data_IF_385708176827
#
_entry.id   IF_385708176827
#
_cell.length_a   1.000
_cell.length_b   1.000
_cell.length_c   1.000
_cell.angle_alpha   90.00
_cell.angle_beta   90.00
_cell.angle_gamma   90.00
#
_symmetry.space_group_name_H-M   'P 1'
#
loop_
_entity.id
_entity.type
_entity.pdbx_description
1 polymer ?
#
# COMPACT_ATOMS: atom_id res chain seq x y z
N UNK A 1 -34.62 6.90 -6.43
CA UNK A 1 -33.71 8.01 -6.29
C UNK A 1 -34.02 9.50 -6.83
N UNK A 2 -35.38 9.64 -7.55
CA UNK A 2 -35.74 10.62 -7.34
C UNK A 2 -36.52 11.67 -6.04
N UNK A 3 -36.97 10.49 -4.98
CA UNK A 3 -37.25 11.14 -3.88
C UNK A 3 -36.23 11.34 -2.96
N UNK A 4 -34.94 10.55 -2.83
CA UNK A 4 -33.59 10.76 -2.14
C UNK A 4 -33.36 12.00 -3.11
N UNK A 5 -33.43 12.29 -4.14
CA UNK A 5 -32.81 14.62 -4.54
C UNK A 5 -33.65 15.28 -4.11
N UNK A 6 -35.22 15.41 -4.16
CA UNK A 6 -35.76 15.79 -3.20
C UNK A 6 -35.59 16.38 -1.94
N UNK A 7 -35.63 15.03 -1.08
CA UNK A 7 -35.15 14.83 -0.11
C UNK A 7 -33.97 15.73 0.59
N UNK A 8 -32.98 15.37 -0.52
CA UNK A 8 -31.99 16.36 -0.05
C UNK A 8 -31.83 17.90 -0.87
N UNK A 9 -32.58 17.84 -1.42
CA UNK A 9 -33.00 19.39 -1.57
C UNK A 9 -33.17 20.45 -0.82
N UNK A 10 -34.36 19.70 -0.10
CA UNK A 10 -35.09 20.27 0.52
C UNK A 10 -34.17 20.93 2.49
N UNK A 11 -33.66 19.23 2.61
CA UNK A 11 -32.24 19.22 3.33
C UNK A 11 -31.00 20.75 3.75
N UNK A 12 -30.54 20.59 2.20
CA UNK A 12 -30.25 21.79 2.27
C UNK A 12 -30.51 23.43 2.25
N UNK A 13 -31.89 23.16 1.48
CA UNK A 13 -32.39 25.04 1.92
C UNK A 13 -33.03 25.18 2.84
N UNK A 14 -32.87 23.88 4.15
CA UNK A 14 -33.18 24.09 5.54
C UNK A 14 -32.23 24.09 6.23
N UNK A 15 -30.80 23.79 5.67
CA UNK A 15 -30.25 23.28 6.72
C UNK A 15 -29.98 21.99 7.47
N UNK A 16 -30.66 21.04 7.29
CA UNK A 16 -30.77 19.71 8.15
C UNK A 16 -29.76 19.08 7.63
N UNK A 17 -29.78 17.85 9.18
CA UNK A 17 -28.60 16.84 8.89
C UNK A 17 -29.10 15.95 7.94
N UNK A 18 -28.08 15.69 7.02
CA UNK A 18 -28.68 14.11 6.36
C UNK A 18 -28.79 12.90 7.17
N UNK A 19 -28.00 12.88 8.57
CA UNK A 19 -27.96 11.82 9.73
C UNK A 19 -29.49 11.97 10.48
N UNK A 20 -30.55 11.58 10.40
CA UNK A 20 -31.45 11.67 11.49
C UNK A 20 -31.88 9.47 12.19
N UNK A 21 -31.13 9.53 13.02
CA UNK A 21 -31.15 8.13 13.34
C UNK A 21 -32.08 7.69 13.96
N UNK A 22 -33.14 8.47 14.77
CA UNK A 22 -34.49 8.52 15.00
C UNK A 22 -35.65 8.26 13.99
N UNK A 23 -35.47 8.79 12.58
CA UNK A 23 -36.40 8.17 11.51
C UNK A 23 -35.91 7.37 11.30
N UNK A 24 -34.40 6.48 11.02
CA UNK A 24 -34.20 5.46 10.38
C UNK A 24 -34.59 4.47 11.71
N UNK A 25 -34.73 4.69 13.10
CA UNK A 25 -34.91 3.72 13.45
C UNK A 25 -36.50 3.51 13.12
N UNK A 26 -37.42 4.36 13.21
CA UNK A 26 -38.76 3.83 12.99
C UNK A 26 -38.86 3.58 11.98
N UNK A 27 -38.21 3.84 10.49
CA UNK A 27 -38.16 2.99 9.26
C UNK A 27 -38.28 1.52 9.24
N UNK A 28 -36.84 1.50 10.20
CA UNK A 28 -36.85 -0.25 10.18
C UNK A 28 -37.72 -0.74 11.07
N UNK A 29 -38.22 -0.66 12.23
CA UNK A 29 -39.53 -0.60 12.96
C UNK A 29 -40.57 -0.94 12.46
N UNK A 30 -41.07 0.06 10.96
CA UNK A 30 -42.47 -0.26 10.70
C UNK A 30 -42.23 -1.89 9.46
N UNK A 31 -41.23 -1.29 8.76
CA UNK A 31 -40.61 -2.62 7.91
C UNK A 31 -40.56 -3.91 8.65
N UNK A 32 -39.67 -4.16 9.60
CA UNK A 32 -39.58 -5.64 10.37
C UNK A 32 -41.37 -5.84 10.73
N UNK A 33 -42.53 -4.97 11.45
CA UNK A 33 -43.50 -5.28 11.57
C UNK A 33 -44.24 -5.76 10.68
N UNK A 34 -43.88 -5.69 9.38
CA UNK A 34 -44.92 -5.33 7.80
C UNK A 34 -44.74 -6.78 7.20
N UNK A 35 -43.11 -7.69 7.99
CA UNK A 35 -42.55 -8.59 7.19
C UNK A 35 -42.66 -9.64 7.85
N UNK A 36 -42.74 -10.97 7.14
CA UNK A 36 -42.88 -12.41 7.91
C UNK A 36 -41.51 -12.40 8.89
N UNK A 37 -41.72 -13.00 9.87
CA UNK A 37 -40.37 -13.18 11.01
C UNK A 37 -38.89 -13.81 10.39
N UNK A 38 -39.09 -14.60 9.72
CA UNK A 38 -37.97 -15.15 8.69
C UNK A 38 -37.53 -13.78 7.89
N UNK A 39 -38.08 -12.78 7.38
CA UNK A 39 -37.65 -11.79 6.83
C UNK A 39 -37.47 -10.75 6.91
N UNK A 40 -37.62 -10.62 8.24
CA UNK A 40 -37.23 -9.40 9.40
C UNK A 40 -35.64 -8.97 9.06
N UNK A 41 -34.65 -10.24 9.53
CA UNK A 41 -32.93 -9.56 9.19
C UNK A 41 -33.17 -8.71 8.18
N UNK A 42 -33.04 -9.60 6.90
CA UNK A 42 -33.07 -9.42 5.63
C UNK A 42 -33.53 -8.39 5.11
N UNK A 43 -34.75 -7.76 5.51
CA UNK A 43 -35.46 -6.18 5.49
C UNK A 43 -34.46 -5.35 5.73
N UNK A 44 -34.30 -5.63 7.35
CA UNK A 44 -33.39 -4.57 7.97
C UNK A 44 -32.47 -4.06 7.48
N UNK A 45 -31.32 -5.48 6.28
CA UNK A 45 -30.19 -5.26 5.80
C UNK A 45 -30.30 -4.39 4.98
N UNK A 46 -31.47 -4.74 3.89
CA UNK A 46 -32.03 -4.07 2.53
C UNK A 46 -32.04 -2.48 3.17
N UNK A 47 -33.12 -2.31 3.95
CA UNK A 47 -32.91 -1.02 4.32
C UNK A 47 -32.11 -0.29 4.64
N UNK A 48 -31.27 -0.54 5.65
CA UNK A 48 -30.24 -0.10 5.78
C UNK A 48 -29.15 0.31 4.98
N UNK A 49 -28.90 -0.75 3.55
CA UNK A 49 -28.45 -0.30 2.44
C UNK A 49 -29.04 1.01 1.61
N UNK A 50 -30.26 0.93 1.75
CA UNK A 50 -31.16 2.23 1.32
C UNK A 50 -30.60 2.80 1.71
N UNK A 51 -30.56 3.55 2.90
CA UNK A 51 -30.26 4.58 3.71
C UNK A 51 -28.44 4.87 3.71
N UNK A 52 -27.90 3.68 3.37
CA UNK A 52 -26.29 4.46 3.15
C UNK A 52 -26.24 4.56 1.80
N UNK A 53 -26.72 4.25 1.21
CA UNK A 53 -26.90 4.72 -0.44
C UNK A 53 -27.09 5.67 -0.34
N UNK A 54 -28.35 6.63 -0.21
CA UNK A 54 -29.47 7.61 0.32
C UNK A 54 -28.33 8.63 1.12
N UNK A 55 -27.92 8.47 2.29
CA UNK A 55 -26.55 9.22 2.64
C UNK A 55 -25.85 9.64 1.86
N UNK A 56 -24.81 8.62 1.45
CA UNK A 56 -23.67 8.63 0.32
C UNK A 56 -24.50 9.48 -0.76
N UNK A 57 -25.10 9.64 -1.41
CA UNK A 57 -25.83 10.49 -2.76
C UNK A 57 -25.96 11.98 -2.05
N UNK A 58 -26.56 11.95 -0.86
CA UNK A 58 -26.61 13.29 -0.39
C UNK A 58 -25.72 14.22 0.38
N UNK A 59 -24.41 13.23 0.38
CA UNK A 59 -23.35 13.80 0.93
C UNK A 59 -22.29 14.14 -0.15
N UNK A 60 -22.43 13.79 -1.07
CA UNK A 60 -21.86 14.30 -2.11
C UNK A 60 -22.50 15.77 -2.87
N UNK A 61 -23.56 16.06 -2.52
CA UNK A 61 -23.42 18.08 -2.34
C UNK A 61 -23.11 18.40 -1.25
N UNK A 62 -23.05 18.31 0.00
CA UNK A 62 -22.90 19.10 1.22
C UNK A 62 -21.59 18.87 1.56
N UNK A 63 -20.40 18.04 0.57
CA UNK A 63 -19.09 18.06 1.53
C UNK A 63 -17.82 18.57 1.02
N UNK A 64 -18.87 19.41 -0.27
CA UNK A 64 -17.72 20.88 -0.93
C UNK A 64 -16.90 21.53 0.19
N UNK A 65 -17.46 21.80 1.53
CA UNK A 65 -16.92 22.51 2.44
C UNK A 65 -15.46 21.72 3.39
N UNK A 66 -15.80 20.61 3.27
CA UNK A 66 -14.54 19.86 4.02
C UNK A 66 -13.49 20.22 3.88
N UNK A 67 -12.29 20.55 5.16
CA UNK A 67 -10.94 20.86 5.17
C UNK A 67 -10.42 19.86 4.29
N UNK A 68 -10.85 18.82 4.38
CA UNK A 68 -10.41 17.13 3.69
C UNK A 68 -10.65 17.51 2.02
N UNK A 69 -11.75 17.75 1.97
CA UNK A 69 -12.18 17.82 0.07
C UNK A 69 -10.93 19.17 -0.55
N UNK A 70 -11.68 20.65 0.13
CA UNK A 70 -10.29 21.54 0.01
C UNK A 70 -9.25 21.07 -0.36
N UNK A 71 -8.81 20.63 0.66
CA UNK A 71 -7.03 20.30 0.56
C UNK A 71 -6.87 19.61 -0.66
N UNK A 72 -7.78 18.35 -0.86
CA UNK A 72 -7.54 17.08 -1.84
C UNK A 72 -8.28 18.17 -3.14
N UNK A 73 -9.13 18.94 -3.72
CA UNK A 73 -9.19 19.75 -4.36
C UNK A 73 -7.97 20.87 -4.67
N UNK A 74 -7.15 21.03 -3.81
CA UNK A 74 -6.19 22.05 -4.00
C UNK A 74 -5.16 21.07 -4.58
N UNK A 75 -5.09 20.24 -3.94
CA UNK A 75 -3.91 19.38 -5.21
C UNK A 75 -3.92 19.26 -6.27
N UNK A 76 -5.37 18.78 -6.36
CA UNK A 76 -5.90 18.02 -7.81
C UNK A 76 -5.43 19.40 -9.24
N UNK A 77 -6.10 20.72 -8.19
CA UNK A 77 -6.01 21.79 -9.29
C UNK A 77 -4.55 22.55 -9.48
N UNK A 78 -3.80 22.36 -8.51
CA UNK A 78 -2.56 23.06 -8.21
C UNK A 78 -1.87 22.78 -9.48
N UNK A 79 -0.84 23.63 -10.37
CA UNK A 79 -0.53 23.45 -11.43
C UNK A 79 0.18 21.73 -11.93
N UNK A 80 -0.53 20.82 -12.49
CA UNK A 80 -0.01 19.81 -12.37
C UNK A 80 1.65 19.50 -13.38
N UNK A 81 2.65 19.49 -12.40
CA UNK A 81 4.15 19.75 -12.51
C UNK A 81 4.37 17.89 -13.07
N UNK A 82 4.65 17.88 -13.63
CA UNK A 82 4.97 16.52 -14.07
C UNK A 82 5.88 15.42 -12.84
N UNK A 83 5.60 14.43 -12.57
CA UNK A 83 6.84 13.09 -11.54
C UNK A 83 7.93 13.86 -12.28
N UNK A 84 8.62 14.37 -11.05
CA UNK A 84 10.35 14.34 -11.77
C UNK A 84 11.34 13.61 -11.51
N UNK A 85 12.10 13.85 -13.05
CA UNK A 85 13.14 12.76 -13.69
C UNK A 85 14.26 12.79 -12.87
N UNK A 86 14.55 13.79 -12.10
CA UNK A 86 15.57 13.75 -10.89
C UNK A 86 15.24 13.73 -9.58
N UNK A 87 15.99 13.49 -8.15
CA UNK A 87 15.56 13.55 -7.20
C UNK A 87 16.36 12.97 -6.49
N UNK A 88 16.30 13.39 -4.89
CA UNK A 88 17.56 12.69 -3.60
C UNK A 88 16.43 11.81 -3.28
N UNK A 89 16.94 10.12 -3.36
CA UNK A 89 15.79 9.58 -2.96
C UNK A 89 16.60 8.55 -1.81
N UNK A 90 15.50 8.31 -0.59
CA UNK A 90 16.28 7.61 -0.06
C UNK A 90 15.90 6.12 -0.16
N UNK A 91 17.03 5.14 -0.42
CA UNK A 91 16.63 3.36 -0.70
C UNK A 91 16.95 2.82 0.95
N UNK A 92 16.55 1.95 1.33
CA UNK A 92 16.46 0.41 2.63
C UNK A 92 17.55 -0.27 1.76
N UNK A 93 18.56 -0.58 2.18
CA UNK A 93 19.77 -1.45 2.31
C UNK A 93 20.95 -1.10 1.62
N UNK A 94 21.56 -1.38 0.44
CA UNK A 94 22.02 -1.05 0.05
C UNK A 94 22.34 -1.12 -1.97
N UNK A 95 23.41 -0.46 -2.60
CA UNK A 95 23.79 -1.02 -3.68
C UNK A 95 23.70 -2.04 -4.28
N UNK A 96 22.67 -1.97 -5.31
CA UNK A 96 22.51 -3.52 -5.84
C UNK A 96 21.04 -4.03 -5.15
N UNK A 97 20.02 -3.22 -4.06
CA UNK A 97 18.83 -3.58 -3.59
C UNK A 97 18.04 -4.25 -4.52
N UNK A 98 16.78 -4.34 -4.32
CA UNK A 98 15.83 -3.77 -4.77
C UNK A 98 14.90 -3.02 -4.83
N UNK A 99 14.96 -1.79 -3.45
CA UNK A 99 14.79 -0.77 -3.33
C UNK A 99 15.35 -0.04 -4.33
N UNK A 100 16.66 -0.10 -4.82
CA UNK A 100 16.96 0.61 -5.70
C UNK A 100 16.55 0.70 -7.40
N UNK A 101 16.20 -1.01 -7.69
CA UNK A 101 16.03 -0.75 -8.88
C UNK A 101 14.46 -0.56 -8.83
N UNK A 102 13.66 -0.09 -7.64
CA UNK A 102 12.42 0.49 -8.20
C UNK A 102 12.38 1.87 -7.73
N UNK A 103 13.56 2.63 -7.11
CA UNK A 103 14.25 3.84 -7.53
C UNK A 103 14.32 4.21 -9.06
N UNK A 104 15.32 3.39 -9.63
CA UNK A 104 15.80 3.28 -11.09
C UNK A 104 14.63 3.14 -12.32
N UNK A 105 13.36 2.36 -11.82
CA UNK A 105 12.22 2.19 -12.48
C UNK A 105 11.48 3.72 -12.68
N UNK A 106 10.96 4.26 -11.42
CA UNK A 106 10.56 5.81 -10.96
C UNK A 106 11.00 6.84 -11.67
N UNK A 107 12.69 7.04 -11.22
CA UNK A 107 12.93 8.20 -11.96
C UNK A 107 14.11 7.66 -12.77
N UNK A 108 14.14 8.95 -13.92
CA UNK A 108 15.07 8.68 -15.19
C UNK A 108 16.54 8.63 -14.56
N UNK A 109 16.95 9.50 -13.40
CA UNK A 109 18.43 10.17 -12.89
C UNK A 109 18.09 10.05 -11.38
N UNK A 110 17.96 9.09 -10.41
CA UNK A 110 17.81 9.01 -8.82
C UNK A 110 19.32 8.92 -8.69
N UNK A 111 19.86 9.79 -7.77
CA UNK A 111 20.73 10.25 -6.81
C UNK A 111 20.34 9.35 -5.30
N UNK A 112 20.77 8.28 -5.10
CA UNK A 112 20.32 7.55 -4.09
C UNK A 112 20.90 7.62 -2.86
N UNK A 113 20.52 7.76 -1.73
CA UNK A 113 21.49 7.73 -0.48
C UNK A 113 20.20 6.40 0.51
N UNK A 114 21.27 5.28 0.83
CA UNK A 114 21.63 4.04 1.41
C UNK A 114 21.05 4.12 2.79
N UNK A 115 19.63 3.48 3.52
CA UNK A 115 20.15 3.42 4.33
C UNK A 115 19.18 2.32 5.46
N UNK A 116 20.16 1.67 6.20
CA UNK A 116 19.61 0.41 6.71
C UNK A 116 18.38 -0.08 7.38
N UNK A 117 17.45 0.82 7.76
CA UNK A 117 16.30 0.51 8.25
C UNK A 117 14.89 1.22 7.62
N UNK A 118 14.03 0.88 7.92
CA UNK A 118 12.91 1.59 6.96
C UNK A 118 12.61 2.69 7.78
N UNK A 119 12.55 2.57 9.06
CA UNK A 119 12.26 3.98 9.86
C UNK A 119 13.52 4.95 9.33
N UNK A 120 14.58 4.80 9.14
CA UNK A 120 15.85 5.70 9.24
C UNK A 120 15.53 6.10 6.99
N UNK A 121 14.88 5.39 6.25
CA UNK A 121 14.11 6.23 4.49
C UNK A 121 13.33 6.87 5.38
N UNK A 122 12.27 6.67 6.11
CA UNK A 122 11.59 7.95 6.36
C UNK A 122 12.27 9.33 6.93
N UNK A 123 13.09 8.88 8.06
CA UNK A 123 13.72 9.76 8.59
C UNK A 123 14.59 11.16 7.57
N UNK A 124 15.47 10.14 6.77
CA UNK A 124 15.61 11.35 5.47
C UNK A 124 14.90 11.70 4.81
N UNK A 125 13.77 12.33 4.77
CA UNK A 125 12.72 12.13 3.83
C UNK A 125 12.07 13.64 5.08
N UNK A 126 11.55 13.45 5.97
CA UNK A 126 11.16 14.25 6.75
C UNK A 126 12.22 15.31 7.07
N UNK A 127 13.06 14.72 7.45
CA UNK A 127 14.38 15.72 7.65
C UNK A 127 15.02 16.83 6.77
N UNK A 128 13.88 16.54 5.41
CA UNK A 128 14.68 16.76 4.39
C UNK A 128 15.94 16.69 3.67
N UNK A 129 16.80 15.51 3.83
CA UNK A 129 17.73 15.23 3.08
C UNK A 129 17.74 14.48 1.97
N UNK A 130 16.35 13.65 1.80
CA UNK A 130 16.12 13.33 0.58
C UNK A 130 14.69 13.86 0.20
N UNK A 131 14.03 13.96 -1.11
CA UNK A 131 13.11 14.55 -1.83
C UNK A 131 11.92 13.29 -1.58
N UNK A 132 12.54 12.30 -1.58
CA UNK A 132 11.80 11.02 -1.66
C UNK A 132 12.16 10.03 -1.02
N UNK A 133 11.35 8.67 -0.79
CA UNK A 133 11.70 7.70 -0.15
C UNK A 133 11.53 6.36 -0.53
N UNK A 134 12.35 5.44 -0.74
CA UNK A 134 11.10 4.06 -1.59
C UNK A 134 11.21 2.94 -0.50
N UNK A 135 10.09 2.55 -0.33
CA UNK A 135 9.93 1.17 0.49
C UNK A 135 8.94 0.45 0.17
N UNK A 136 9.24 -1.16 0.32
CA UNK A 136 8.85 -1.95 -0.10
C UNK A 136 7.13 -2.19 0.90
N UNK A 137 5.88 -2.24 0.74
CA UNK A 137 4.67 -2.31 0.85
C UNK A 137 4.10 -3.55 0.60
N UNK A 138 4.88 -4.23 -0.03
CA UNK A 138 3.59 -5.43 -0.45
C UNK A 138 4.43 -6.74 -1.33
N UNK A 139 4.63 -7.90 -0.81
CA UNK A 139 5.09 -8.77 -2.05
C UNK A 139 4.27 -10.47 -2.00
N UNK A 140 4.23 -10.35 -3.53
CA UNK A 140 2.61 -10.83 -3.83
C UNK A 140 2.68 -12.58 -3.71
N UNK A 141 3.81 -12.80 -2.61
CA UNK A 141 4.12 -14.19 -1.57
C UNK A 141 4.27 -13.91 -0.54
N UNK A 142 4.96 -12.91 0.21
CA UNK A 142 5.15 -12.85 1.42
C UNK A 142 3.67 -12.00 2.53
N UNK A 143 3.14 -11.79 1.65
CA UNK A 143 1.94 -10.90 1.41
C UNK A 143 2.90 -8.83 2.19
N UNK A 144 1.90 -8.40 3.37
CA UNK A 144 2.23 -7.25 4.06
C UNK A 144 3.85 -6.97 4.56
N UNK A 145 4.25 -5.95 4.12
CA UNK A 145 5.14 -5.59 4.66
C UNK A 145 4.51 -4.86 6.43
N UNK A 146 4.73 -5.41 7.24
CA UNK A 146 3.59 -4.92 8.58
C UNK A 146 4.25 -3.61 8.79
N UNK A 147 5.58 -3.68 8.93
CA UNK A 147 6.68 -2.32 9.70
C UNK A 147 6.36 -0.65 8.83
N UNK A 148 6.22 -0.96 7.61
CA UNK A 148 5.77 -0.19 7.12
C UNK A 148 4.19 0.47 7.23
N UNK A 149 3.50 -0.43 7.35
CA UNK A 149 2.11 0.33 7.65
C UNK A 149 2.15 1.28 9.10
N UNK A 150 2.43 0.12 10.17
CA UNK A 150 3.11 0.81 11.27
C UNK A 150 3.82 2.69 11.59
N UNK A 151 4.67 2.50 10.41
CA UNK A 151 5.94 3.14 10.51
C UNK A 151 4.87 4.45 9.50
N UNK A 152 3.77 4.46 8.62
CA UNK A 152 3.15 5.29 7.81
C UNK A 152 1.73 5.67 8.56
N UNK A 153 1.67 5.37 9.85
CA UNK A 153 0.53 5.65 10.65
C UNK A 153 1.33 6.78 11.33
N UNK A 154 2.72 6.07 12.25
CA UNK A 154 3.58 7.39 13.13
C UNK A 154 4.19 8.18 12.38
N UNK A 155 4.34 8.39 11.20
CA UNK A 155 5.01 9.35 10.49
C UNK A 155 4.44 10.59 9.19
N UNK A 156 3.96 11.59 9.46
CA UNK A 156 3.84 12.23 8.32
C UNK A 156 4.17 12.27 7.02
N UNK A 157 4.27 11.25 6.33
CA UNK A 157 4.67 11.38 5.07
C UNK A 157 3.63 10.86 4.03
N UNK A 158 3.91 11.02 2.75
CA UNK A 158 2.49 10.71 1.64
C UNK A 158 2.94 9.64 0.72
N UNK A 159 2.61 9.46 0.24
CA UNK A 159 2.41 8.46 -1.07
C UNK A 159 2.27 8.94 -2.24
N UNK A 160 3.11 9.19 -3.07
CA UNK A 160 3.22 10.06 -4.19
C UNK A 160 3.52 9.48 -5.73
N UNK A 161 3.96 8.04 -5.55
CA UNK A 161 4.05 7.13 -6.65
C UNK A 161 4.12 5.19 -6.26
N UNK A 162 3.91 4.76 -6.49
CA UNK A 162 4.14 2.86 -6.75
C UNK A 162 4.91 2.65 -7.95
N UNK A 163 5.91 1.67 -7.62
CA UNK A 163 5.63 0.53 -8.67
C UNK A 163 6.22 -0.87 -8.66
N UNK A 164 5.97 -1.81 -9.42
CA UNK A 164 6.31 -3.42 -8.66
C UNK A 164 7.66 -3.55 -9.48
N UNK A 165 8.30 -4.23 -8.71
CA UNK A 165 9.35 -4.67 -9.35
C UNK A 165 9.35 -6.36 -8.88
N UNK A 166 9.93 -7.09 -10.20
CA UNK A 166 10.17 -8.65 -10.29
C UNK A 166 11.31 -8.77 -9.60
N UNK A 167 11.29 -9.83 -8.54
CA UNK A 167 11.93 -10.30 -7.74
C UNK A 167 12.67 -11.46 -7.71
N UNK A 168 13.33 -12.04 -9.33
CA UNK A 168 14.43 -13.06 -9.66
C UNK A 168 15.43 -13.19 -8.69
N UNK A 169 15.35 -14.32 -8.36
CA UNK A 169 16.63 -14.73 -7.77
C UNK A 169 17.51 -15.79 -8.07
N UNK A 170 18.94 -14.87 -7.98
CA UNK A 170 20.02 -15.57 -8.58
C UNK A 170 21.41 -16.42 -7.53
N UNK A 171 21.71 -17.88 -8.22
CA UNK A 171 22.90 -18.23 -7.03
C UNK A 171 24.49 -17.43 -8.21
N UNK A 172 24.38 -16.72 -7.17
CA UNK A 172 25.75 -15.37 -7.59
C UNK A 172 27.14 -15.85 -6.66
N UNK A 173 28.02 -16.38 -7.26
CA UNK A 173 29.42 -16.30 -6.39
C UNK A 173 30.72 -15.37 -7.45
N UNK A 174 31.97 -15.69 -6.22
CA UNK A 174 32.81 -15.14 -7.18
C UNK A 174 33.27 -15.79 -8.20
N UNK A 175 33.87 -14.91 -9.31
CA UNK A 175 34.63 -15.26 -10.29
C UNK A 175 35.52 -16.77 -10.51
N UNK A 176 35.11 -17.61 -11.04
CA UNK A 176 36.20 -18.95 -11.06
C UNK A 176 35.32 -19.74 -9.89
N UNK A 177 34.45 -19.77 -9.46
CA UNK A 177 33.81 -20.73 -8.53
C UNK A 177 32.97 -21.68 -9.26
N UNK A 178 33.39 -22.98 -8.81
CA UNK A 178 32.47 -23.96 -9.69
C UNK A 178 31.40 -24.34 -8.70
N UNK A 179 30.32 -24.67 -9.26
CA UNK A 179 29.23 -25.16 -8.45
C UNK A 179 29.38 -26.11 -7.45
N UNK A 180 30.20 -27.28 -8.13
CA UNK A 180 30.38 -28.39 -6.86
C UNK A 180 31.30 -28.13 -5.56
N UNK A 181 32.10 -26.71 -5.77
CA UNK A 181 33.06 -26.72 -4.61
C UNK A 181 32.06 -25.83 -3.71
N UNK A 182 31.10 -25.41 -3.91
CA UNK A 182 30.13 -24.40 -3.33
C UNK A 182 29.94 -25.31 -1.44
N UNK A 183 30.25 -24.61 -0.59
CA UNK A 183 30.18 -24.85 0.49
C UNK A 183 28.96 -24.31 1.56
N UNK A 184 29.39 -23.31 1.27
CA UNK A 184 28.07 -22.18 2.16
C UNK A 184 26.79 -21.15 1.14
N UNK A 185 26.04 -20.99 1.26
CA UNK A 185 24.87 -20.09 0.97
C UNK A 185 24.58 -19.14 1.82
N UNK A 186 24.45 -17.84 1.66
CA UNK A 186 24.26 -16.88 1.88
C UNK A 186 23.21 -16.20 1.34
N UNK A 187 21.99 -15.72 2.16
CA UNK A 187 21.25 -14.59 1.48
C UNK A 187 19.92 -14.32 2.56
N UNK A 188 19.45 -13.14 2.87
CA UNK A 188 18.29 -13.00 3.62
C UNK A 188 17.12 -14.04 3.78
N UNK A 189 16.72 -13.99 4.99
CA UNK A 189 15.61 -15.81 5.28
C UNK A 189 14.39 -15.54 4.56
N UNK A 190 14.06 -14.30 4.05
CA UNK A 190 13.16 -14.54 2.95
C UNK A 190 13.36 -15.03 1.48
N UNK A 191 14.57 -14.75 1.29
CA UNK A 191 14.97 -15.14 -0.64
C UNK A 191 15.35 -16.69 -0.17
N UNK A 192 15.76 -17.22 1.09
CA UNK A 192 16.15 -18.27 1.62
C UNK A 192 14.73 -19.45 1.57
N UNK A 193 13.66 -19.05 1.84
CA UNK A 193 12.39 -19.29 1.91
C UNK A 193 12.07 -19.80 0.96
N UNK A 194 12.25 -18.25 -0.06
CA UNK A 194 11.63 -18.15 -1.68
C UNK A 194 12.27 -18.90 -2.20
N UNK A 195 13.50 -19.62 -2.19
CA UNK A 195 14.23 -20.39 -2.61
C UNK A 195 14.35 -21.89 -2.52
N UNK A 196 13.13 -22.43 -1.41
CA UNK A 196 13.63 -23.47 -0.61
C UNK A 196 13.27 -24.51 -1.52
N UNK A 197 12.97 -24.99 -2.69
CA UNK A 197 12.50 -26.02 -3.66
C UNK A 197 14.20 -26.58 -4.09
N UNK A 198 15.17 -25.40 -4.67
CA UNK A 198 16.47 -25.27 -5.22
C UNK A 198 17.66 -25.35 -4.09
N UNK A 199 17.10 -25.18 -3.03
CA UNK A 199 17.92 -25.52 -1.60
C UNK A 199 18.01 -26.41 -1.32
N UNK A 200 16.48 -27.31 -1.88
CA UNK A 200 16.88 -28.81 -0.59
C UNK A 200 17.22 -29.83 -1.82
N UNK A 201 17.47 -29.67 -2.87
CA UNK A 201 18.11 -30.67 -3.76
C UNK A 201 19.67 -30.37 -3.39
N UNK A 202 20.42 -29.46 -2.91
CA UNK A 202 21.56 -29.42 -2.16
C UNK A 202 22.05 -30.39 -1.17
N UNK A 203 23.00 -31.15 -1.56
CA UNK A 203 23.72 -31.96 -0.86
C UNK A 203 24.86 -31.34 -0.32
N UNK A 204 25.33 -31.33 1.19
CA UNK A 204 26.56 -31.07 1.98
C UNK A 204 26.77 -29.25 1.81
N UNK A 205 25.69 -28.81 1.73
CA UNK A 205 25.55 -26.92 1.59
C UNK A 205 25.43 -26.40 2.85
N UNK A 206 25.72 -25.65 3.23
CA UNK A 206 25.40 -24.81 4.55
C UNK A 206 24.24 -23.71 4.27
N UNK A 207 23.58 -23.56 4.39
CA UNK A 207 22.70 -21.90 4.60
C UNK A 207 22.77 -20.99 5.82
N UNK A 208 23.35 -20.30 4.91
CA UNK A 208 23.59 -19.00 6.24
C UNK A 208 22.35 -17.82 6.41
N UNK A 209 21.55 -17.46 7.17
CA UNK A 209 21.17 -16.14 7.10
C UNK A 209 22.27 -15.13 7.37
N UNK A 210 21.20 -13.71 5.98
CA UNK A 210 22.48 -12.61 6.29
C UNK A 210 21.22 -11.15 6.40
N UNK A 211 21.52 -10.03 6.54
CA UNK A 211 20.81 -8.84 6.73
C UNK A 211 19.77 -8.61 5.57
N UNK A 212 20.80 -8.94 4.16
CA UNK A 212 19.74 -8.14 3.10
C UNK A 212 21.15 -9.40 1.96
N UNK A 213 20.09 -9.51 0.91
CA UNK A 213 20.50 -10.28 -0.07
C UNK A 213 21.76 -9.89 -1.14
N UNK A 214 21.77 -7.74 -0.90
CA UNK A 214 23.23 -7.69 -1.73
C UNK A 214 24.26 -8.00 -0.64
N UNK A 215 23.92 -7.31 0.53
CA UNK A 215 25.42 -7.81 1.43
C UNK A 215 25.73 -9.08 1.53
N UNK A 216 24.72 -10.07 1.44
CA UNK A 216 25.64 -11.14 0.62
C UNK A 216 26.22 -11.50 -0.09
N UNK A 217 25.86 -11.12 -1.40
CA UNK A 217 26.73 -11.01 -2.56
C UNK A 217 27.49 -10.40 -2.26
N UNK A 218 28.09 -9.32 -1.81
CA UNK A 218 29.49 -8.32 -1.37
C UNK A 218 29.97 -8.94 -0.26
N UNK A 219 29.58 -10.30 0.38
CA UNK A 219 30.63 -11.03 1.10
C UNK A 219 31.24 -12.18 0.43
N UNK A 220 30.27 -12.55 -0.53
CA UNK A 220 30.43 -13.72 -1.22
C UNK A 220 31.50 -13.20 -2.24
N UNK A 221 31.65 -11.62 -2.92
CA UNK A 221 32.54 -11.14 -4.20
C UNK A 221 33.81 -11.28 -3.28
N UNK A 222 34.01 -10.93 -1.79
CA UNK A 222 35.36 -10.91 -1.28
C UNK A 222 35.72 -12.50 -0.50
N UNK A 223 34.98 -13.08 -1.62
CA UNK A 223 35.59 -14.60 -0.51
C UNK A 223 36.56 -15.42 -1.70
N UNK A 224 38.06 -15.38 -1.03
CA UNK A 224 39.13 -15.70 -1.44
C UNK A 224 38.97 -17.37 -1.74
N UNK A 225 38.46 -18.28 -0.95
CA UNK A 225 38.10 -19.77 -1.01
C UNK A 225 37.28 -20.37 -2.01
N UNK A 226 36.14 -19.49 -2.63
CA UNK A 226 35.98 -20.41 -3.83
C UNK A 226 34.79 -20.91 -3.76
N UNK A 227 33.82 -21.20 -2.05
CA UNK A 227 33.48 -22.23 -1.46
C UNK A 227 32.44 -21.36 -1.15
N UNK A 228 31.85 -20.35 -1.28
CA UNK A 228 30.73 -19.82 -1.27
C UNK A 228 29.71 -19.21 -1.78
N UNK A 229 28.98 -19.02 -1.80
CA UNK A 229 27.64 -18.52 -2.70
C UNK A 229 26.34 -17.77 -2.25
N UNK A 230 26.06 -16.89 -2.91
CA UNK A 230 24.88 -15.93 -2.10
C UNK A 230 23.45 -16.11 -3.48
N UNK A 231 22.39 -15.92 -2.73
CA UNK A 231 21.22 -15.93 -3.19
C UNK A 231 20.74 -14.33 -3.32
N UNK A 232 20.85 -13.49 -4.75
CA UNK A 232 20.86 -12.39 -4.54
C UNK A 232 20.07 -11.77 -6.09
N UNK A 233 19.78 -10.45 -6.11
CA UNK A 233 19.66 -10.33 -7.60
C UNK A 233 20.56 -10.19 -8.86
N UNK A 234 19.81 -9.92 -9.68
CA UNK A 234 20.84 -9.53 -10.93
C UNK A 234 21.72 -7.97 -11.37
N UNK A 235 21.13 -7.40 -10.29
CA UNK A 235 22.01 -6.18 -10.29
C UNK A 235 23.39 -6.20 -9.57
N UNK A 236 23.41 -7.44 -8.60
CA UNK A 236 24.65 -7.60 -7.63
C UNK A 236 25.47 -8.68 -8.71
N UNK A 237 25.56 -8.79 -9.84
CA UNK A 237 25.98 -9.51 -11.16
C UNK A 237 27.58 -8.39 -11.44
N UNK A 238 26.84 -7.22 -11.76
CA UNK A 238 28.12 -6.37 -12.46
C UNK A 238 28.43 -5.45 -11.53
N UNK A 239 27.78 -5.48 -10.12
CA UNK A 239 27.90 -4.45 -9.44
C UNK A 239 29.39 -5.02 -8.63
N UNK A 240 29.23 -6.27 -8.53
CA UNK A 240 30.21 -7.26 -7.98
C UNK A 240 31.32 -7.83 -8.61
N UNK A 241 30.86 -7.95 -9.65
CA UNK A 241 31.91 -8.80 -11.12
C UNK A 241 32.02 -10.56 -10.40
N UNK A 242 30.50 -10.77 -10.23
CA UNK A 242 30.56 -12.10 -9.94
C UNK A 242 30.03 -12.64 -11.26
N UNK A 243 29.53 -14.50 -10.51
CA UNK A 243 29.28 -15.24 -11.96
C UNK A 243 27.99 -16.03 -11.47
N UNK A 244 27.07 -16.07 -12.22
CA UNK A 244 25.81 -16.84 -12.36
C UNK A 244 26.10 -18.10 -11.67
N UNK A 245 26.00 -18.74 -10.98
CA UNK A 245 25.95 -20.73 -10.96
C UNK A 245 24.98 -21.08 -11.58
N UNK A 246 23.45 -20.41 -11.04
CA UNK A 246 22.07 -21.03 -11.30
C UNK A 246 21.31 -19.53 -11.48
N UNK A 247 20.39 -19.59 -12.35
CA UNK A 247 18.96 -18.70 -12.57
C UNK A 247 17.96 -18.78 -12.31
N UNK A 248 17.21 -17.55 -11.35
CA UNK A 248 15.86 -17.86 -11.52
C UNK A 248 15.25 -18.78 -10.59
N UNK A 249 15.93 -19.35 -9.44
CA UNK A 249 15.82 -20.35 -8.62
C UNK A 249 14.88 -19.91 -7.59
N UNK A 250 14.21 -19.20 -7.30
CA UNK A 250 12.56 -18.91 -6.69
C UNK A 250 11.43 -20.11 -7.36
N UNK A 251 10.94 -20.62 -6.27
CA UNK A 251 9.89 -21.52 -5.86
C UNK A 251 8.75 -20.97 -7.32
N UNK A 252 8.36 -19.87 -7.49
CA UNK A 252 7.48 -19.52 -7.98
C UNK A 252 7.93 -18.00 -9.12
N UNK A 253 7.50 -18.40 -10.27
CA UNK A 253 7.87 -17.03 -11.33
C UNK A 253 7.08 -15.97 -11.16
N UNK A 254 5.87 -15.86 -10.34
CA UNK A 254 5.27 -14.45 -10.29
C UNK A 254 5.76 -13.51 -9.07
N UNK A 255 6.80 -13.60 -8.50
CA UNK A 255 7.25 -13.16 -7.46
C UNK A 255 7.45 -11.38 -7.83
N UNK A 256 6.50 -10.72 -7.14
CA UNK A 256 6.97 -8.87 -6.76
C UNK A 256 6.82 -8.85 -5.75
N UNK A 257 7.47 -7.71 -5.91
CA UNK A 257 7.80 -6.93 -4.67
C UNK A 257 6.58 -5.36 -4.90
N UNK A 258 5.84 -4.67 -4.34
CA UNK A 258 5.20 -3.61 -4.46
C UNK A 258 6.02 -2.62 -3.93
N UNK A 259 6.55 -1.31 -4.52
CA UNK A 259 7.01 -0.27 -3.98
C UNK A 259 6.40 0.51 -3.59
N UNK A 260 6.03 1.34 -2.43
CA UNK A 260 5.56 2.77 -2.38
C UNK A 260 7.06 3.97 -2.37
N UNK A 261 6.85 5.29 -3.07
CA UNK A 261 7.52 6.47 -3.50
C UNK A 261 6.89 7.24 -2.43
N UNK A 262 7.68 7.45 -0.99
CA UNK A 262 7.09 8.58 -0.26
C UNK A 262 7.72 10.14 -0.68
N UNK A 263 6.74 10.87 0.18
CA UNK A 263 7.07 12.41 0.42
C UNK A 263 6.73 13.04 1.65
N UNK A 264 7.50 14.01 1.81
CA UNK A 264 7.10 14.92 3.31
C UNK A 264 6.00 15.67 3.02
N UNK A 265 5.51 16.05 1.61
CA UNK A 265 4.57 16.75 1.56
C UNK A 265 3.37 16.22 0.78
N UNK A 266 2.17 16.35 0.78
CA UNK A 266 1.30 15.64 0.11
C UNK A 266 1.16 16.17 -1.21
N UNK A 267 1.43 15.45 -2.45
CA UNK A 267 1.14 15.45 -3.58
C UNK A 267 0.58 14.59 -4.91
N UNK A 268 -0.32 15.63 -5.60
CA UNK A 268 -0.88 14.38 -6.34
C UNK A 268 -0.32 15.13 -7.95
N UNK A 269 0.00 14.03 -8.55
CA UNK A 269 0.78 13.80 -9.93
C UNK A 269 -0.42 13.68 -11.32
N UNK A 270 -0.28 14.16 -12.29
CA UNK A 270 -1.37 13.90 -13.75
C UNK A 270 -1.27 12.29 -13.17
N UNK A 271 -2.22 11.73 -13.93
CA UNK A 271 -2.83 10.60 -14.54
C UNK A 271 -2.72 9.80 -12.53
N UNK A 272 -3.05 10.24 -11.38
CA UNK A 272 -2.93 9.53 -10.39
C UNK A 272 -4.18 8.73 -10.49
N UNK A 273 -4.43 7.98 -10.19
CA UNK A 273 -5.55 6.82 -10.05
C UNK A 273 -6.04 5.68 -8.24
N UNK A 274 -4.80 5.50 -7.92
CA UNK A 274 -4.94 5.01 -6.72
C UNK A 274 -4.77 5.52 -5.45
N UNK A 275 -5.32 5.58 -4.79
CA UNK A 275 -5.06 5.75 -3.07
C UNK A 275 -5.67 4.93 -2.48
N UNK A 276 -4.47 5.43 -1.54
CA UNK A 276 -4.46 4.65 0.34
C UNK A 276 -4.61 5.00 1.24
N UNK A 277 -5.96 4.78 1.76
CA UNK A 277 -6.22 5.46 3.44
C UNK A 277 -5.87 4.55 4.41
N UNK A 278 -6.16 4.79 5.71
CA UNK A 278 -5.94 3.34 6.63
C UNK A 278 -7.73 4.73 7.35
N UNK A 279 -8.03 3.68 8.03
CA UNK A 279 -9.57 4.13 8.92
C UNK A 279 -9.36 2.91 9.96
N UNK A 280 -9.69 3.84 11.42
CA UNK A 280 -10.34 3.10 12.36
C UNK A 280 -11.88 3.03 12.39
N UNK A 281 -12.25 1.61 12.48
CA UNK A 281 -13.56 1.89 12.65
C UNK A 281 -14.57 1.37 14.29
N UNK A 282 -15.93 2.23 14.06
CA UNK A 282 -16.25 1.15 15.88
C UNK A 282 -16.30 -0.61 15.53
N UNK A 283 -16.35 -0.84 16.11
CA UNK A 283 -16.41 -2.61 16.35
C UNK A 283 -17.72 -2.79 16.51
N UNK A 284 -18.65 -2.75 15.34
CA UNK A 284 -20.30 -2.95 15.27
C UNK A 284 -20.05 -3.51 13.94
N UNK A 285 -21.67 -5.05 14.13
CA UNK A 285 -21.81 -5.19 12.62
C UNK A 285 -22.52 -4.11 11.88
N UNK A 286 -21.75 -4.76 10.50
CA UNK A 286 -22.45 -3.53 9.68
C UNK A 286 -21.41 -2.27 9.32
N UNK A 287 -20.32 -2.30 10.10
CA UNK A 287 -19.25 -0.69 10.17
C UNK A 287 -18.60 -0.96 8.91
N UNK A 288 -18.02 -2.31 8.50
CA UNK A 288 -16.82 -2.32 7.00
C UNK A 288 -17.68 -2.03 6.06
N UNK A 289 -18.89 -3.04 6.02
CA UNK A 289 -20.07 -2.85 5.02
C UNK A 289 -20.43 -1.56 4.00
N UNK A 290 -21.07 -0.85 5.26
CA UNK A 290 -21.27 0.68 4.70
C UNK A 290 -19.66 1.48 4.16
N UNK A 291 -18.88 1.30 4.76
CA UNK A 291 -17.44 1.34 4.04
C UNK A 291 -17.64 1.56 2.41
N UNK A 292 -17.52 -0.38 2.49
CA UNK A 292 -17.82 -0.94 1.27
C UNK A 292 -18.47 -0.79 -0.10
N UNK A 293 -19.64 -0.40 0.66
CA UNK A 293 -20.97 0.17 -0.01
C UNK A 293 -20.77 1.47 -0.79
N UNK A 294 -19.83 2.44 0.05
CA UNK A 294 -19.87 3.42 -0.54
C UNK A 294 -18.54 3.54 -1.42
N UNK A 295 -17.80 2.48 -1.38
CA UNK A 295 -16.75 2.17 -2.36
C UNK A 295 -17.51 1.80 -3.55
N UNK A 296 -18.42 1.08 -3.54
CA UNK A 296 -19.65 0.28 -4.97
C UNK A 296 -20.51 1.32 -5.40
N UNK A 297 -20.72 2.32 -4.78
CA UNK A 297 -21.98 3.46 -5.10
C UNK A 297 -21.06 4.63 -6.10
N UNK A 298 -19.89 4.61 -5.61
CA UNK A 298 -18.55 5.30 -6.65
C UNK A 298 -18.22 4.97 -7.86
N UNK A 299 -18.31 3.64 -7.90
CA UNK A 299 -17.66 3.04 -8.96
C UNK A 299 -16.06 2.69 -8.34
N UNK A 300 -15.45 3.32 -7.34
CA UNK A 300 -14.24 2.87 -7.11
C UNK A 300 -13.97 1.19 -7.05
N UNK A 301 -12.77 1.02 -7.27
CA UNK A 301 -12.39 -0.19 -7.12
C UNK A 301 -11.53 -0.61 -5.68
N UNK A 302 -12.09 -1.84 -4.97
CA UNK A 302 -11.15 -2.03 -3.99
C UNK A 302 -9.48 -2.73 -4.09
N UNK A 303 -8.85 -2.91 -4.25
CA UNK A 303 -7.24 -3.05 -4.54
C UNK A 303 -7.13 -3.97 -3.46
N UNK A 304 -7.25 -3.55 -2.32
CA UNK A 304 -6.51 -4.25 -1.50
C UNK A 304 -7.22 -3.65 -0.11
N UNK A 305 -7.43 -4.80 0.77
CA UNK A 305 -7.80 -4.34 2.30
C UNK A 305 -7.48 -5.43 3.38
N UNK A 306 -6.35 -4.58 4.15
CA UNK A 306 -5.90 -5.37 5.38
C UNK A 306 -6.46 -4.86 6.57
N UNK A 307 -6.61 -5.97 7.28
CA UNK A 307 -6.90 -5.19 8.78
C UNK A 307 -5.38 -5.74 9.80
N UNK A 308 -5.47 -4.50 10.74
CA UNK A 308 -3.99 -4.51 11.91
C UNK A 308 -4.71 -4.27 13.13
N UNK A 309 -4.12 -5.06 13.86
CA UNK A 309 -4.51 -4.87 15.82
C UNK A 309 -4.53 -3.73 16.20
N UNK A 310 -5.05 -2.60 16.73
CA UNK A 310 -4.63 -1.22 17.24
C UNK A 310 -3.54 -1.49 17.99
N UNK A 311 -2.54 -1.29 18.51
CA UNK A 311 -1.33 -1.30 19.83
C UNK A 311 -2.64 -0.62 20.54
N UNK A 312 -2.83 -1.54 22.19
CA UNK A 312 -3.10 -1.32 23.08
C UNK A 312 -4.85 -0.98 23.21
N UNK A 313 -5.30 -1.44 22.31
CA UNK A 313 -6.92 -1.76 21.79
C UNK A 313 -7.11 -3.24 21.71
N UNK A 314 -7.67 -3.87 22.78
CA UNK A 314 -8.40 -5.47 22.93
C UNK A 314 -9.25 -5.16 21.35
N UNK A 315 -8.92 -6.15 20.53
CA UNK A 315 -10.31 -6.58 19.33
C UNK A 315 -10.26 -5.38 18.88
N UNK A 316 -9.94 -4.11 18.77
CA UNK A 316 -10.23 -3.38 18.03
C UNK A 316 -9.00 -2.76 16.64
N UNK A 317 -9.58 -2.91 15.48
CA UNK A 317 -8.49 -3.14 14.21
C UNK A 317 -8.97 -1.83 13.31
N UNK A 318 -7.44 -1.50 13.02
CA UNK A 318 -7.51 -0.23 11.93
C UNK A 318 -7.30 -1.19 10.70
N UNK A 319 -7.97 -0.73 9.65
CA UNK A 319 -8.42 -0.95 8.46
C UNK A 319 -7.44 -0.49 7.37
N UNK A 320 -6.92 -0.89 6.57
CA UNK A 320 -6.21 0.02 4.94
C UNK A 320 -6.60 -0.42 3.96
N UNK A 321 -6.73 0.44 3.19
CA UNK A 321 -7.61 0.34 1.70
C UNK A 321 -6.77 0.96 0.71
N UNK A 322 -6.45 0.23 -0.16
CA UNK A 322 -5.77 0.83 -2.04
C UNK A 322 -7.24 0.99 -2.49
N UNK A 323 -7.71 1.91 -3.17
CA UNK A 323 -8.77 2.15 -3.59
C UNK A 323 -8.21 2.90 -5.19
N UNK A 324 -8.75 2.01 -6.66
CA UNK A 324 -8.84 2.87 -7.49
C UNK A 324 -10.12 3.67 -7.90
N UNK A 325 -9.75 4.66 -7.74
CA UNK A 325 -10.93 6.16 -8.78
C UNK A 325 -9.69 7.02 -9.77
N UNK A 326 -10.20 7.47 -10.26
CA UNK A 326 -9.22 8.35 -11.56
C UNK A 326 -9.60 9.97 -10.21
N UNK A 327 -8.48 10.51 -10.11
CA UNK A 327 -8.46 12.12 -9.54
C UNK A 327 -9.35 12.90 -10.60
N UNK A 328 -9.44 12.76 -12.07
CA UNK A 328 -10.76 13.10 -12.79
C UNK A 328 -12.25 12.75 -12.25
N UNK A 329 -12.21 11.82 -11.59
CA UNK A 329 -13.52 11.75 -11.38
C UNK A 329 -14.43 12.31 -10.47
N UNK A 330 -15.40 13.29 -10.81
CA UNK A 330 -16.08 14.03 -9.57
C UNK A 330 -16.65 14.10 -8.40
N UNK A 331 -16.84 12.19 -8.33
CA UNK A 331 -17.00 11.41 -7.06
C UNK A 331 -16.01 11.34 -6.66
N UNK A 332 -14.25 11.48 -6.01
CA UNK A 332 -13.39 11.25 -6.18
C UNK A 332 -13.08 12.22 -4.21
N UNK A 333 -12.84 13.29 -4.34
CA UNK A 333 -12.76 14.16 -3.85
C UNK A 333 -13.96 13.94 -3.12
N UNK A 334 -15.45 13.99 -3.21
CA UNK A 334 -16.13 13.91 -2.25
C UNK A 334 -16.43 12.88 -1.56
N UNK A 335 -15.86 11.30 -2.11
CA UNK A 335 -15.90 9.77 -1.34
C UNK A 335 -14.44 10.35 -0.19
N UNK A 336 -13.81 10.70 -0.71
CA UNK A 336 -12.22 11.05 0.02
C UNK A 336 -12.62 11.20 1.45
N UNK A 337 -13.44 12.62 1.13
CA UNK A 337 -14.10 13.28 2.37
C UNK A 337 -14.95 12.79 3.39
N UNK A 338 -16.06 12.16 2.59
CA UNK A 338 -16.73 11.16 3.23
C UNK A 338 -16.62 10.02 3.97
N UNK A 339 -15.45 9.30 3.98
CA UNK A 339 -14.78 8.41 4.38
C UNK A 339 -13.66 8.77 5.84
N UNK A 340 -13.48 10.18 6.21
CA UNK A 340 -12.93 10.54 7.10
C UNK A 340 -13.94 10.87 8.14
N UNK A 341 -15.08 10.97 7.67
CA UNK A 341 -16.00 11.45 8.58
C UNK A 341 -16.97 10.04 8.68
N UNK A 342 -16.93 8.80 8.24
CA UNK A 342 -17.28 7.48 8.87
C UNK A 342 -16.36 6.28 9.67
N UNK A 343 -15.05 7.37 10.41
CA UNK A 343 -14.24 6.37 10.80
C UNK A 343 -14.07 7.80 12.16
N UNK A 344 -14.05 6.50 12.98
CA UNK A 344 -12.98 7.16 14.57
C UNK A 344 -11.67 7.99 14.45
N UNK A 345 -10.94 7.24 13.29
CA UNK A 345 -9.64 7.86 12.78
C UNK A 345 -9.72 7.42 11.31
N UNK A 346 -9.11 8.59 10.63
CA UNK A 346 -8.67 8.50 9.46
C UNK A 346 -7.16 8.97 8.98
N UNK A 347 -6.77 8.32 8.30
CA UNK A 347 -5.41 8.72 7.84
C UNK A 347 -5.45 8.26 6.40
N UNK A 348 -4.98 9.77 5.42
CA UNK A 348 -5.09 9.88 3.90
C UNK A 348 -3.53 9.68 3.82
N UNK A 349 -2.97 8.77 3.36
CA UNK A 349 -1.63 8.42 3.33
C UNK A 349 -0.77 9.19 1.39
N UNK A 350 -2.31 9.51 0.39
CA UNK A 350 -1.53 9.71 -0.78
C UNK A 350 -2.25 8.82 -2.14
N UNK A 351 -2.69 10.14 -2.93
CA UNK A 351 -3.23 9.76 -4.11
C UNK A 351 -2.28 9.13 -5.11
N UNK A 352 -2.15 8.32 -5.93
CA UNK A 352 -1.03 8.22 -6.74
C UNK A 352 -0.91 7.45 -7.86
N UNK A 353 -0.15 7.41 -9.05
CA UNK A 353 -0.15 6.44 -10.05
C UNK A 353 0.70 4.97 -9.62
N UNK A 354 0.38 3.76 -9.88
CA UNK A 354 1.16 2.88 -9.86
C UNK A 354 2.24 2.56 -11.47
N UNK A 355 3.29 2.68 -10.93
CA UNK A 355 3.67 2.00 -12.33
C UNK A 355 4.39 0.73 -12.98
N UNK A 356 3.72 -0.09 -13.18
CA UNK A 356 3.87 -1.72 -13.88
C UNK A 356 5.02 -1.61 -14.74
#
# INVERSE_FOLDING_TARGET
MEVVNTIGEFKREHDMPVNNGSREREVLTHISKQLPEDLEDFGRVLYRSIFDISKAYEAMYKEKDSPLYKAISNLINADPAPFPKRAIVACQGREGAYSQIAAEKLFEVPEIMFNNTFEGVIRMVTDGLCEYGILPIENSTAGSVNEIYDLLVRYNVHIVRSTRVRVDHQLLAAKGTRFQDIKTIYSHPQAINQCSHFLSALKDVEIIPFDNTAMAAQKVAKDPTRTSASISSKSCIDLYNMEVLAQDIQNFDSNHTRFICIAKDARIFPGSNRTSIMMVMSHKPGTLFSVLSKFNATGANLVKLESRPIPGRDFEFMFYFDIELSIYDKKFASLISELDHCGEQFKYFGTYLEII
#
